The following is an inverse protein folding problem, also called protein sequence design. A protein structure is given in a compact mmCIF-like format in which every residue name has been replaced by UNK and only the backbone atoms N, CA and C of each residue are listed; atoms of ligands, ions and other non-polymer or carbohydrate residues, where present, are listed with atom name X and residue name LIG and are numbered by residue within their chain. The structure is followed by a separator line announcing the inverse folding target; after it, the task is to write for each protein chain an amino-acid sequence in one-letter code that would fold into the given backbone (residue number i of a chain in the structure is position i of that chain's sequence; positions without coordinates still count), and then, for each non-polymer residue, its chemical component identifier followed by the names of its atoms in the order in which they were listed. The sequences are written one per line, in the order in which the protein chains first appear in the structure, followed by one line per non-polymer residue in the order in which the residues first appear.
data_IF_087216537476
#
_entry.id   IF_087216537476
#
_cell.length_a   1.000
_cell.length_b   1.000
_cell.length_c   1.000
_cell.angle_alpha   90.00
_cell.angle_beta   90.00
_cell.angle_gamma   90.00
#
_symmetry.space_group_name_H-M   'P 1'
#
loop_
_entity.id
_entity.type
_entity.pdbx_description
1 polymer ?
#
# COMPACT_ATOMS: atom_id res chain seq x y z
N UNK A 1 -10.94 -0.92 24.83
CA UNK A 1 -10.11 -1.88 24.64
C UNK A 1 -10.59 -3.35 25.19
N UNK A 2 -11.67 -3.36 26.24
CA UNK A 2 -11.69 -4.41 27.27
C UNK A 2 -13.47 -4.69 26.38
N UNK A 3 -14.00 -4.01 25.76
CA UNK A 3 -15.41 -4.15 25.00
C UNK A 3 -15.10 -4.99 23.63
N UNK A 4 -13.81 -5.18 22.92
CA UNK A 4 -13.30 -6.02 22.08
C UNK A 4 -13.04 -7.50 22.66
N UNK A 5 -12.12 -7.38 23.96
CA UNK A 5 -12.28 -9.00 24.12
C UNK A 5 -13.28 -10.11 24.44
N UNK A 6 -14.58 -9.10 25.22
CA UNK A 6 -15.36 -9.89 25.10
C UNK A 6 -16.39 -10.04 24.27
N UNK A 7 -16.34 -9.30 23.20
CA UNK A 7 -17.22 -9.93 22.20
C UNK A 7 -16.16 -10.61 21.01
N UNK A 8 -14.99 -10.48 21.46
CA UNK A 8 -13.97 -12.05 20.72
C UNK A 8 -14.46 -13.64 21.55
N UNK A 9 -14.74 -13.43 23.05
CA UNK A 9 -15.33 -14.42 23.49
C UNK A 9 -16.58 -15.28 23.25
N UNK A 10 -17.63 -14.23 23.34
CA UNK A 10 -18.64 -14.71 22.99
C UNK A 10 -19.72 -15.29 21.78
N UNK A 11 -18.92 -14.14 20.75
CA UNK A 11 -20.03 -14.04 19.38
C UNK A 11 -19.17 -14.75 18.30
N UNK A 12 -17.55 -15.01 18.01
CA UNK A 12 -17.30 -15.74 17.10
C UNK A 12 -17.35 -17.13 16.59
N UNK A 13 -17.58 -17.85 15.79
CA UNK A 13 -17.36 -18.94 15.56
C UNK A 13 -15.89 -19.27 15.20
N UNK A 14 -15.34 -18.72 14.35
CA UNK A 14 -13.53 -18.88 14.11
C UNK A 14 -13.32 -16.95 13.76
N UNK A 15 -12.10 -17.64 14.42
CA UNK A 15 -10.78 -16.93 14.10
C UNK A 15 -9.91 -16.60 13.10
N UNK A 16 -9.93 -15.26 12.26
CA UNK A 16 -8.54 -15.01 10.95
C UNK A 16 -8.18 -14.14 11.09
N UNK A 17 -6.72 -14.12 10.95
CA UNK A 17 -5.52 -13.11 10.82
C UNK A 17 -4.99 -13.26 9.24
N UNK A 18 -4.78 -12.00 8.70
CA UNK A 18 -3.89 -12.01 7.56
C UNK A 18 -2.09 -11.86 7.86
N UNK A 19 -1.61 -11.81 9.07
CA UNK A 19 -0.28 -11.65 9.44
C UNK A 19 -0.25 -12.58 10.54
N UNK A 20 1.13 -13.66 10.84
CA UNK A 20 1.35 -14.23 11.45
C UNK A 20 1.57 -13.71 12.91
N UNK A 21 2.38 -12.39 12.77
CA UNK A 21 2.34 -11.41 13.88
C UNK A 21 1.34 -11.21 14.80
N UNK A 22 0.21 -11.03 14.15
CA UNK A 22 -1.03 -10.44 14.90
C UNK A 22 -1.19 -11.82 16.15
N UNK A 23 -1.22 -13.14 15.63
CA UNK A 23 -1.98 -14.09 16.44
C UNK A 23 -0.94 -14.20 17.74
N UNK A 24 -0.05 -13.77 18.86
CA UNK A 24 0.18 -13.53 19.62
C UNK A 24 -0.58 -12.77 20.49
N UNK A 25 -0.95 -11.37 19.46
CA UNK A 25 -1.77 -10.04 20.42
C UNK A 25 -3.06 -10.69 20.59
N UNK A 26 -3.80 -11.66 19.73
CA UNK A 26 -5.10 -11.97 19.31
C UNK A 26 -5.35 -13.39 20.84
N UNK A 27 -3.99 -14.03 20.90
CA UNK A 27 -4.49 -15.56 21.75
C UNK A 27 -4.53 -14.85 23.25
N UNK A 28 -3.62 -13.87 23.39
CA UNK A 28 -3.81 -13.30 24.70
C UNK A 28 -5.62 -12.70 25.39
N UNK A 29 -5.92 -12.45 24.32
CA UNK A 29 -7.50 -12.38 23.65
C UNK A 29 -8.39 -13.32 24.20
N UNK A 30 -7.97 -14.44 23.68
CA UNK A 30 -8.88 -15.60 23.21
C UNK A 30 -8.74 -17.06 23.51
N UNK A 31 -9.15 -17.89 23.82
CA UNK A 31 -9.03 -19.24 23.90
C UNK A 31 -8.82 -20.51 22.40
N UNK A 32 -9.49 -19.37 21.59
CA UNK A 32 -9.86 -20.41 20.19
C UNK A 32 -8.64 -20.14 19.83
N UNK A 33 -8.98 -20.68 18.76
CA UNK A 33 -7.47 -21.20 17.64
C UNK A 33 -7.60 -20.23 16.67
N UNK A 34 -6.46 -19.69 16.71
CA UNK A 34 -6.51 -18.72 15.37
C UNK A 34 -6.01 -18.86 13.77
N UNK A 35 -6.44 -19.12 12.80
CA UNK A 35 -5.95 -19.27 11.68
C UNK A 35 -5.35 -17.93 11.10
N UNK A 36 -4.17 -18.49 10.34
CA UNK A 36 -3.43 -17.53 8.86
C UNK A 36 -4.43 -17.64 7.93
N UNK A 37 -4.84 -16.56 7.37
CA UNK A 37 -5.27 -16.73 5.94
C UNK A 37 -5.11 -15.82 5.28
N UNK A 38 -5.04 -15.65 3.63
CA UNK A 38 -4.08 -14.87 2.87
C UNK A 38 -5.01 -13.57 2.97
N UNK A 39 -4.67 -12.26 2.29
CA UNK A 39 -5.58 -11.38 1.72
C UNK A 39 -6.62 -11.90 1.11
N UNK A 40 -8.11 -11.00 1.18
CA UNK A 40 -8.92 -11.73 0.38
C UNK A 40 -8.70 -11.35 -1.56
N UNK A 41 -7.75 -9.71 -1.58
CA UNK A 41 -6.77 -9.34 -2.34
C UNK A 41 -6.50 -10.87 -3.42
N UNK A 42 -5.92 -11.35 -2.71
CA UNK A 42 -4.56 -12.24 -3.20
C UNK A 42 -5.13 -13.57 -3.15
N UNK A 43 -6.92 -13.98 -3.68
CA UNK A 43 -7.85 -14.77 -3.85
C UNK A 43 -7.86 -15.30 -5.79
N UNK A 44 -8.24 -13.81 -5.97
CA UNK A 44 -8.26 -13.49 -7.27
C UNK A 44 -6.86 -13.25 -8.12
N UNK A 45 -6.93 -13.74 -9.42
CA UNK A 45 -6.06 -13.73 -10.15
C UNK A 45 -5.68 -12.33 -11.09
N UNK A 46 -4.68 -12.30 -11.61
CA UNK A 46 -4.66 -10.83 -12.59
C UNK A 46 -5.86 -11.13 -13.58
N UNK A 47 -6.08 -11.87 -14.08
CA UNK A 47 -7.07 -12.15 -14.87
C UNK A 47 -8.62 -11.34 -15.05
N UNK A 48 -8.80 -11.67 -13.49
CA UNK A 48 -10.18 -11.85 -12.87
C UNK A 48 -9.96 -10.27 -12.29
N UNK A 49 -9.23 -9.74 -11.80
CA UNK A 49 -8.97 -8.12 -11.53
C UNK A 49 -8.80 -7.37 -12.66
N UNK A 50 -8.25 -7.80 -14.13
CA UNK A 50 -8.78 -7.12 -14.86
C UNK A 50 -9.72 -6.51 -15.83
N UNK A 51 -11.09 -7.32 -15.18
CA UNK A 51 -12.59 -7.83 -15.48
C UNK A 51 -12.76 -6.36 -14.92
N UNK A 52 -12.38 -5.91 -13.51
CA UNK A 52 -13.05 -5.37 -12.86
C UNK A 52 -12.28 -3.72 -12.93
N UNK A 53 -11.13 -4.00 -13.02
CA UNK A 53 -10.29 -2.87 -13.13
C UNK A 53 -11.00 -1.49 -14.38
N UNK A 54 -11.04 -0.06 -14.38
CA UNK A 54 -11.60 0.46 -15.24
C UNK A 54 -10.41 1.15 -15.91
N UNK A 55 -10.02 0.66 -16.99
CA UNK A 55 -9.30 1.64 -18.11
C UNK A 55 -9.00 3.28 -17.83
N UNK A 56 -7.77 3.84 -17.54
CA UNK A 56 -8.07 5.09 -16.91
C UNK A 56 -7.93 5.93 -18.70
N UNK A 57 -8.79 6.86 -18.46
CA UNK A 57 -8.24 7.72 -19.80
C UNK A 57 -6.88 8.83 -19.42
N UNK A 58 -6.35 8.27 -19.57
CA UNK A 58 -4.50 9.27 -19.24
C UNK A 58 -4.12 9.08 -20.58
N UNK A 59 -3.19 9.82 -21.60
CA UNK A 59 -2.69 9.68 -22.14
C UNK A 59 -0.86 9.56 -21.78
N UNK A 60 -0.86 10.34 -21.19
CA UNK A 60 0.77 10.80 -20.87
C UNK A 60 0.97 9.27 -19.79
N UNK A 61 2.39 8.89 -20.17
CA UNK A 61 3.17 8.25 -19.24
C UNK A 61 3.17 8.27 -17.47
N UNK A 62 2.76 7.72 -16.43
CA UNK A 62 2.48 8.30 -15.57
C UNK A 62 3.30 7.15 -14.27
N UNK A 63 3.54 7.50 -13.40
CA UNK A 63 3.75 6.73 -12.34
C UNK A 63 2.36 7.16 -10.89
N UNK A 64 1.95 6.42 -10.59
CA UNK A 64 1.25 6.35 -9.25
C UNK A 64 1.72 6.82 -7.43
N UNK A 65 1.30 7.58 -7.51
CA UNK A 65 2.22 7.97 -5.99
C UNK A 65 0.54 7.89 -5.07
N UNK A 66 0.62 6.84 -4.29
CA UNK A 66 0.21 6.87 -3.16
C UNK A 66 0.83 6.26 -1.77
N UNK A 67 0.34 7.77 -1.35
CA UNK A 67 1.17 7.40 0.07
C UNK A 67 0.11 8.31 1.32
N UNK A 68 -0.42 7.62 2.23
CA UNK A 68 -1.00 7.79 3.02
C UNK A 68 -0.33 8.65 4.45
N UNK A 69 0.49 8.47 4.37
CA UNK A 69 1.69 9.45 5.04
C UNK A 69 1.76 10.90 4.86
N UNK A 70 2.39 12.04 5.20
CA UNK A 70 2.22 13.41 5.31
C UNK A 70 3.93 13.49 4.97
N UNK A 71 4.89 12.80 4.82
CA UNK A 71 5.74 12.84 4.96
C UNK A 71 6.29 13.60 3.53
N UNK A 72 6.80 14.85 3.59
CA UNK A 72 7.29 15.89 2.64
C UNK A 72 8.56 15.71 1.92
N UNK A 73 9.46 14.61 2.95
CA UNK A 73 10.58 14.24 2.32
C UNK A 73 10.77 13.33 1.13
N UNK A 74 9.73 12.06 1.28
CA UNK A 74 9.45 11.09 0.14
C UNK A 74 8.71 12.01 -0.80
N UNK A 75 7.69 13.08 -0.69
CA UNK A 75 7.31 13.26 -2.00
C UNK A 75 8.45 14.12 -2.56
N UNK A 76 9.20 15.06 -1.82
CA UNK A 76 10.18 15.65 -2.81
C UNK A 76 11.26 14.35 -3.72
N UNK A 77 11.25 13.14 -2.71
CA UNK A 77 11.68 12.07 -3.42
C UNK A 77 11.29 11.68 -4.34
N UNK A 78 9.69 11.12 -4.65
CA UNK A 78 8.97 11.15 -6.14
C UNK A 78 8.83 12.23 -7.03
N UNK A 79 9.34 13.69 -6.99
CA UNK A 79 9.18 14.20 -7.52
C UNK A 79 10.48 14.38 -8.45
N UNK A 80 11.70 14.42 -7.74
CA UNK A 80 12.94 13.70 -8.30
C UNK A 80 13.14 12.62 -9.23
N UNK A 81 12.19 11.86 -9.02
CA UNK A 81 12.14 10.03 -9.56
C UNK A 81 11.32 10.69 -10.81
N UNK A 82 10.36 11.30 -10.98
CA UNK A 82 9.57 11.23 -12.07
C UNK A 82 10.35 12.28 -13.03
N UNK A 83 10.87 13.23 -12.57
CA UNK A 83 11.48 14.10 -13.57
C UNK A 83 12.72 13.40 -14.51
N UNK A 84 13.04 12.26 -13.36
CA UNK A 84 14.35 11.69 -14.19
C UNK A 84 13.84 10.61 -15.25
N UNK A 85 12.70 9.88 -14.46
CA UNK A 85 12.22 9.22 -15.84
C UNK A 85 11.07 9.78 -16.50
N UNK A 86 10.89 11.22 -16.77
CA UNK A 86 9.96 12.29 -17.36
C UNK A 86 8.51 11.36 -17.14
N UNK A 87 8.29 10.74 -16.24
CA UNK A 87 6.52 10.77 -16.04
C UNK A 87 5.71 11.57 -15.17
N UNK A 88 4.56 11.56 -15.17
CA UNK A 88 3.86 12.84 -15.01
C UNK A 88 3.39 11.70 -13.65
N UNK A 89 3.33 13.19 -12.06
CA UNK A 89 2.95 12.00 -11.33
C UNK A 89 1.43 11.92 -10.71
N UNK A 90 0.30 11.12 -10.65
CA UNK A 90 -0.68 10.74 -10.55
C UNK A 90 -0.34 10.38 -8.75
N UNK A 91 -1.25 11.44 -8.44
CA UNK A 91 -1.84 11.39 -7.19
C UNK A 91 -3.18 11.08 -6.07
N UNK A 92 -3.37 10.59 -4.96
CA UNK A 92 -4.86 10.44 -4.76
C UNK A 92 -4.59 11.33 -3.62
N UNK A 93 -5.06 12.71 -3.71
CA UNK A 93 -4.91 13.69 -2.06
C UNK A 93 -5.81 13.09 -0.94
N UNK A 94 -5.30 13.31 -0.13
CA UNK A 94 -6.01 13.07 1.69
C UNK A 94 -6.91 14.26 1.33
N UNK A 95 -8.35 13.82 1.79
CA UNK A 95 -9.56 14.70 2.29
C UNK A 95 -9.81 14.54 3.48
N UNK A 96 -9.36 15.93 4.70
CA UNK A 96 -9.91 15.37 5.89
C UNK A 96 -10.97 16.51 6.53
N UNK A 97 -12.13 16.17 6.61
CA UNK A 97 -12.99 17.56 6.74
C UNK A 97 -13.18 18.49 5.91
N UNK A 98 -13.35 18.00 4.45
CA UNK A 98 -13.24 18.92 3.44
C UNK A 98 -12.09 19.81 2.97
N UNK A 99 -11.04 19.53 3.52
CA UNK A 99 -9.97 20.30 3.11
C UNK A 99 -8.84 19.35 2.90
N UNK A 100 -8.00 19.79 1.88
CA UNK A 100 -7.23 18.87 1.02
C UNK A 100 -5.64 19.10 2.02
N UNK A 101 -5.32 17.78 2.42
CA UNK A 101 -3.72 17.50 3.01
C UNK A 101 -2.62 18.60 3.01
N UNK A 102 -1.99 19.46 3.61
CA UNK A 102 -1.15 20.39 3.12
C UNK A 102 -0.76 19.90 2.02
N UNK A 103 0.55 18.85 2.88
CA UNK A 103 1.70 18.01 1.93
C UNK A 103 0.81 17.64 0.02
N UNK A 104 -0.44 17.41 -0.17
CA UNK A 104 -1.08 16.89 -1.08
C UNK A 104 -1.29 17.93 -1.89
N UNK A 105 -1.50 19.61 -1.46
CA UNK A 105 -2.20 20.29 -2.24
C UNK A 105 -1.34 20.96 -3.36
N UNK A 106 -0.14 20.65 -3.44
CA UNK A 106 0.92 21.27 -4.99
C UNK A 106 1.75 20.08 -5.36
N UNK A 107 1.59 18.65 -4.58
CA UNK A 107 2.40 17.88 -4.81
C UNK A 107 1.58 16.42 -5.82
N UNK A 108 1.93 16.38 -6.71
CA UNK A 108 1.72 15.50 -8.29
C UNK A 108 1.53 16.98 -9.50
N UNK A 109 1.19 16.14 -10.53
CA UNK A 109 0.68 16.70 -11.98
C UNK A 109 -1.10 16.40 -11.60
N UNK A 110 -1.15 15.32 -11.80
CA UNK A 110 -2.52 14.75 -12.04
C UNK A 110 -3.41 14.42 -10.25
N UNK A 111 -4.00 14.76 -9.87
CA UNK A 111 -4.63 14.97 -9.04
C UNK A 111 -6.16 13.77 -9.20
N UNK A 112 -6.35 12.79 -8.32
CA UNK A 112 -7.46 12.40 -8.78
C UNK A 112 -8.21 12.35 -7.39
N UNK A 113 -9.17 12.97 -7.62
CA UNK A 113 -10.51 13.00 -6.10
C UNK A 113 -11.39 12.22 -6.57
N UNK A 114 -11.75 11.20 -7.44
CA UNK A 114 -13.04 10.77 -8.07
C UNK A 114 -12.98 8.95 -8.15
N UNK A 115 -12.23 9.26 -8.67
CA UNK A 115 -11.72 7.46 -8.50
C UNK A 115 -12.26 6.33 -7.36
N UNK A 116 -12.76 5.57 -7.56
CA UNK A 116 -13.02 4.73 -7.16
C UNK A 116 -12.08 2.98 -6.70
N UNK A 117 -12.42 2.02 -6.20
CA UNK A 117 -12.05 0.93 -6.27
C UNK A 117 -11.58 0.80 -7.75
N UNK A 118 -12.50 0.43 -8.78
CA UNK A 118 -12.38 -0.17 -9.65
C UNK A 118 -10.97 1.02 -11.18
N UNK A 119 -11.14 2.37 -10.88
CA UNK A 119 -10.45 3.31 -11.19
C UNK A 119 -9.14 3.51 -10.61
N UNK A 120 -9.04 3.14 -9.18
CA UNK A 120 -7.25 2.91 -8.44
C UNK A 120 -6.87 1.87 -8.94
N UNK A 121 -7.74 0.06 -9.30
CA UNK A 121 -7.03 -0.59 -9.69
C UNK A 121 -6.20 -0.92 -11.34
N UNK A 122 -7.38 0.17 -11.83
CA UNK A 122 -6.83 0.16 -13.69
C UNK A 122 -5.42 1.38 -13.60
N UNK A 123 -5.75 2.34 -12.67
CA UNK A 123 -4.85 3.13 -12.69
C UNK A 123 -3.30 2.65 -12.18
N UNK A 124 -3.48 1.94 -10.90
CA UNK A 124 -2.22 0.86 -10.89
C UNK A 124 -1.92 -0.12 -11.88
N UNK A 125 -2.59 -0.86 -12.89
CA UNK A 125 -2.73 -1.35 -13.56
C UNK A 125 -1.84 -1.04 -14.97
N UNK A 126 -2.23 0.00 -15.40
CA UNK A 126 -1.50 1.14 -16.33
C UNK A 126 -0.36 1.99 -16.12
N UNK A 127 0.36 1.94 -14.89
CA UNK A 127 1.48 2.68 -14.16
C UNK A 127 2.09 1.94 -15.41
N UNK A 128 3.56 3.32 -15.23
CA UNK A 128 4.96 2.76 -15.37
C UNK A 128 5.86 2.04 -14.24
N UNK A 129 5.48 3.10 -13.40
CA UNK A 129 5.63 2.56 -11.90
C UNK A 129 5.16 3.27 -10.92
N UNK A 130 4.57 2.43 -9.85
CA UNK A 130 3.78 3.05 -8.61
C UNK A 130 5.10 2.93 -7.45
N UNK A 131 4.89 4.37 -6.62
CA UNK A 131 5.08 4.55 -5.60
C UNK A 131 4.72 5.02 -4.19
N UNK A 132 4.21 4.10 -3.19
CA UNK A 132 3.60 4.09 -1.91
C UNK A 132 4.00 3.63 -0.77
N UNK A 133 3.33 3.57 0.30
CA UNK A 133 3.71 3.31 1.56
C UNK A 133 2.28 2.26 1.65
N UNK A 134 1.33 2.22 1.14
CA UNK A 134 0.07 1.23 1.24
C UNK A 134 0.39 -0.19 0.88
N UNK A 135 -0.19 -1.07 1.50
CA UNK A 135 -0.19 -2.17 1.65
C UNK A 135 -0.95 -2.84 0.14
N UNK A 136 -2.33 -2.08 0.10
CA UNK A 136 -2.99 -3.10 -0.72
C UNK A 136 -2.41 -2.06 -2.03
N UNK A 137 -1.69 -0.91 -2.27
CA UNK A 137 -1.01 -0.37 -3.74
C UNK A 137 0.27 -1.35 -3.79
N UNK A 138 0.42 -1.77 -3.12
CA UNK A 138 1.59 -3.01 -3.37
C UNK A 138 1.33 -4.43 -3.45
N UNK A 139 0.58 -4.76 -2.97
CA UNK A 139 -0.58 -6.22 -3.60
C UNK A 139 -0.95 -6.00 -4.90
N UNK A 140 -1.26 -4.92 -5.41
CA UNK A 140 -2.00 -4.58 -6.69
C UNK A 140 -0.72 -4.70 -7.49
N UNK A 141 0.19 -3.73 -7.33
CA UNK A 141 1.52 -3.71 -7.85
C UNK A 141 1.86 -5.40 -8.20
N UNK A 142 2.16 -6.02 -7.37
CA UNK A 142 2.46 -7.26 -7.49
C UNK A 142 1.44 -8.28 -8.65
N UNK A 143 0.10 -8.30 -8.35
CA UNK A 143 -0.58 -9.39 -9.20
C UNK A 143 -0.51 -8.78 -10.45
N UNK A 144 -1.00 -7.56 -11.14
CA UNK A 144 -0.48 -7.11 -12.03
C UNK A 144 1.15 -6.49 -13.10
N UNK A 145 1.83 -7.02 -11.96
CA UNK A 145 3.57 -7.32 -12.49
C UNK A 145 4.20 -5.75 -12.47
N UNK A 146 3.43 -4.81 -11.97
CA UNK A 146 4.14 -3.20 -12.29
C UNK A 146 5.10 -2.83 -11.46
N UNK A 147 5.63 -2.48 -12.15
CA UNK A 147 7.10 -2.15 -11.17
C UNK A 147 6.73 -0.95 -10.01
N UNK A 148 6.96 -1.29 -8.17
CA UNK A 148 6.82 -0.42 -7.50
C UNK A 148 7.96 -0.20 -6.92
N UNK A 149 7.99 0.93 -5.71
CA UNK A 149 8.91 1.18 -5.43
C UNK A 149 7.88 1.25 -3.88
N UNK A 150 8.35 0.85 -2.19
CA UNK A 150 7.27 0.83 -1.29
C UNK A 150 8.30 1.87 0.29
N UNK A 151 7.54 2.70 0.27
CA UNK A 151 7.90 4.02 1.13
C UNK A 151 8.07 2.94 2.45
N UNK A 152 8.29 3.22 3.98
CA UNK A 152 8.18 3.23 5.10
C UNK A 152 7.37 3.79 5.64
N UNK A 153 5.85 3.71 6.36
CA UNK A 153 4.92 4.96 6.78
C UNK A 153 5.09 5.19 8.05
N UNK A 154 5.22 4.40 8.67
CA UNK A 154 5.75 5.22 10.31
C UNK A 154 7.22 5.16 10.84
N UNK A 155 7.72 5.88 11.64
CA UNK A 155 8.96 5.86 12.44
C UNK A 155 8.80 4.70 12.75
N UNK A 156 10.57 3.89 12.45
CA UNK A 156 10.97 2.87 13.20
C UNK A 156 10.35 2.39 14.42
N UNK A 157 10.44 3.38 15.18
CA UNK A 157 10.19 2.86 16.85
C UNK A 157 8.90 2.65 17.37
N UNK A 158 7.57 3.40 16.13
CA UNK A 158 6.53 3.06 16.63
C UNK A 158 5.84 1.81 17.00
N UNK A 159 5.77 1.56 18.07
CA UNK A 159 5.13 -0.07 18.86
C UNK A 159 3.75 -0.85 18.06
N UNK A 160 3.21 0.18 16.94
CA UNK A 160 2.38 -0.32 16.17
C UNK A 160 2.71 -0.02 14.83
N UNK A 161 3.92 -0.13 14.50
CA UNK A 161 4.13 0.09 12.86
C UNK A 161 3.13 -0.37 11.83
N UNK A 162 2.62 -0.14 11.03
CA UNK A 162 1.61 -0.65 10.13
C UNK A 162 3.03 -1.17 9.20
N UNK A 163 3.93 -0.73 9.00
CA UNK A 163 5.32 -1.65 8.26
C UNK A 163 5.29 -2.35 8.17
N UNK A 164 5.42 -3.47 9.25
CA UNK A 164 5.22 -4.61 9.53
C UNK A 164 4.95 -5.57 8.64
N UNK A 165 3.84 -5.31 8.46
CA UNK A 165 2.84 -6.17 7.33
C UNK A 165 3.13 -6.13 5.99
N UNK A 166 3.89 -4.54 5.25
CA UNK A 166 3.72 -4.83 4.12
C UNK A 166 5.61 -5.55 3.63
N UNK A 167 6.65 -5.07 5.11
CA UNK A 167 7.71 -6.12 5.13
C UNK A 167 7.17 -7.76 5.10
N UNK A 168 6.40 -8.40 6.27
CA UNK A 168 5.70 -9.56 6.08
C UNK A 168 5.54 -9.89 4.84
N UNK A 169 4.90 -9.20 3.92
CA UNK A 169 4.49 -9.18 2.33
C UNK A 169 5.60 -9.81 1.33
N UNK A 170 6.53 -8.25 1.55
CA UNK A 170 7.10 -8.23 0.66
C UNK A 170 8.40 -9.35 1.18
N UNK A 171 8.40 -9.78 2.07
CA UNK A 171 9.56 -11.36 2.32
C UNK A 171 9.12 -12.49 2.04
N UNK A 172 7.72 -12.30 1.85
CA UNK A 172 6.45 -13.85 2.11
C UNK A 172 6.69 -14.14 0.39
N UNK A 173 6.44 -13.04 -0.44
CA UNK A 173 6.72 -13.16 -2.29
C UNK A 173 7.84 -12.92 -2.36
N UNK A 174 9.34 -12.79 -1.71
CA UNK A 174 10.78 -12.71 -1.99
C UNK A 174 10.78 -11.23 -3.33
N UNK A 175 9.84 -10.63 -2.87
CA UNK A 175 9.78 -9.45 -3.69
C UNK A 175 11.18 -7.97 -3.42
N UNK A 176 11.81 -8.71 -2.29
CA UNK A 176 12.65 -7.99 -1.90
C UNK A 176 13.88 -8.60 -1.21
N UNK A 177 15.15 -8.51 -1.24
CA UNK A 177 15.91 -8.84 -0.28
C UNK A 177 16.25 -8.37 1.18
N UNK A 178 16.88 -8.86 2.24
CA UNK A 178 17.15 -8.74 3.77
C UNK A 178 17.66 -7.73 3.86
N UNK A 179 18.51 -7.20 2.86
CA UNK A 179 19.70 -5.66 2.69
C UNK A 179 18.61 -4.59 2.27
N UNK A 180 17.63 -4.99 1.23
CA UNK A 180 16.82 -4.06 0.53
C UNK A 180 16.17 -3.25 1.25
N UNK A 181 15.30 -4.13 2.50
CA UNK A 181 14.33 -3.78 3.67
C UNK A 181 15.18 -2.55 4.63
N UNK A 182 16.32 -2.78 4.61
CA UNK A 182 16.97 -1.71 5.58
C UNK A 182 17.25 -0.45 4.89
N UNK A 183 16.92 -0.27 3.58
CA UNK A 183 17.29 1.27 2.42
C UNK A 183 16.13 1.17 2.28
N UNK A 184 15.18 0.57 2.49
CA UNK A 184 13.14 1.15 2.29
C UNK A 184 13.15 2.88 2.13
N UNK A 185 14.25 4.07 2.85
CA UNK A 185 13.89 5.30 2.14
C UNK A 185 15.18 5.93 1.74
N UNK A 186 15.98 5.19 0.80
CA UNK A 186 16.56 5.30 -0.12
C UNK A 186 15.62 5.07 -1.48
N UNK A 187 15.21 6.24 -2.67
CA UNK A 187 14.69 6.08 -3.59
C UNK A 187 16.56 5.63 -4.56
N UNK A 188 16.43 3.88 -5.01
CA UNK A 188 17.81 3.53 -5.67
C UNK A 188 18.14 4.40 -6.67
N UNK A 189 19.62 4.69 -6.76
CA UNK A 189 19.73 4.67 -8.37
C UNK A 189 19.50 3.67 -9.42
N UNK A 190 18.37 3.57 -9.54
CA UNK A 190 18.08 2.87 -10.61
C UNK A 190 18.22 3.20 -11.98
N UNK A 191 19.48 2.25 -12.33
CA UNK A 191 19.86 3.05 -13.91
C UNK A 191 18.76 2.03 -14.61
N UNK A 192 17.79 2.81 -15.54
CA UNK A 192 17.05 1.71 -16.46
C UNK A 192 17.85 1.48 -18.15
#
# INVERSE_FOLDING_TARGET
MLLWAEFCQFGLNAISVREKSSIPILQEMTNKSIQVVVDPVLLLQKKEWEQVARVPQIKQLYLVCYLLEDNIAQRKAVEKLAKRLKLKILTFPHILCNVVRKCDLFFGDIHDYTSGPREFIGLIQNAELIVTDSFHASVFSMIFETLFYVFKRDKADAKNSTNRRIYDFLKEYQLVSEESLAEVNKIPEVDF
#
